data_IF_217308159884
#
_entry.id   IF_217308159884
#
_cell.length_a   1.000
_cell.length_b   1.000
_cell.length_c   1.000
_cell.angle_alpha   90.00
_cell.angle_beta   90.00
_cell.angle_gamma   90.00
#
_symmetry.space_group_name_H-M   'P 1'
#
loop_
_entity.id
_entity.type
_entity.pdbx_description
1 polymer ?
#
# COMPACT_ATOMS: atom_id res chain seq x y z
N UNK A 1 -16.27 -13.62 -7.53
CA UNK A 1 -15.11 -13.15 -7.59
C UNK A 1 -15.26 -12.17 -6.32
N UNK A 2 -15.12 -12.47 -4.98
CA UNK A 2 -15.34 -10.86 -4.25
C UNK A 2 -14.01 -9.82 -4.32
N UNK A 3 -14.34 -9.03 -5.04
CA UNK A 3 -13.45 -8.07 -5.54
C UNK A 3 -13.54 -6.47 -4.83
N UNK A 4 -12.40 -6.26 -4.01
CA UNK A 4 -12.35 -5.29 -3.66
C UNK A 4 -12.71 -3.69 -4.19
N UNK A 5 -13.30 -4.15 -5.49
CA UNK A 5 -13.94 -2.69 -5.90
C UNK A 5 -14.76 -1.75 -5.02
N UNK A 6 -15.47 -2.70 -4.80
CA UNK A 6 -16.36 -1.44 -3.69
C UNK A 6 -15.44 -0.82 -2.88
N UNK A 7 -14.52 -1.25 -2.08
CA UNK A 7 -13.33 -0.49 -1.50
C UNK A 7 -12.68 0.34 -2.00
N UNK A 8 -11.88 0.23 -3.24
CA UNK A 8 -11.44 0.56 -3.85
C UNK A 8 -11.73 1.82 -4.91
N UNK A 9 -13.17 1.86 -4.72
CA UNK A 9 -13.69 2.93 -5.62
C UNK A 9 -14.57 4.03 -4.62
N UNK A 10 -14.61 3.28 -3.80
CA UNK A 10 -14.92 4.48 -2.38
C UNK A 10 -13.73 5.25 -1.60
N UNK A 11 -12.46 4.46 -1.82
CA UNK A 11 -11.21 5.16 -1.52
C UNK A 11 -10.87 6.17 -3.03
N UNK A 12 -10.70 5.66 -3.89
CA UNK A 12 -10.84 6.85 -5.44
C UNK A 12 -11.50 7.93 -5.05
N UNK A 13 -12.86 7.88 -5.16
CA UNK A 13 -14.07 8.81 -5.20
C UNK A 13 -12.99 10.14 -3.89
N UNK A 14 -13.19 9.41 -2.55
CA UNK A 14 -12.25 10.33 -1.58
C UNK A 14 -10.88 10.94 -1.84
N UNK A 15 -10.29 10.10 -2.42
CA UNK A 15 -9.00 10.68 -3.00
C UNK A 15 -9.30 11.65 -4.34
N UNK A 16 -10.08 11.69 -4.78
CA UNK A 16 -10.46 12.72 -6.33
C UNK A 16 -10.89 14.25 -5.42
N UNK A 17 -11.63 14.06 -4.69
CA UNK A 17 -12.43 15.29 -3.82
C UNK A 17 -11.15 15.76 -2.93
N UNK A 18 -9.83 15.04 -2.32
CA UNK A 18 -8.49 15.77 -2.20
C UNK A 18 -8.04 16.34 -3.34
N UNK A 19 -7.96 15.38 -4.37
CA UNK A 19 -7.05 16.37 -5.68
C UNK A 19 -7.44 17.69 -5.70
N UNK A 20 -8.77 18.02 -5.94
CA UNK A 20 -9.36 19.29 -6.12
C UNK A 20 -9.19 20.16 -5.43
N UNK A 21 -8.61 19.97 -3.49
CA UNK A 21 -8.40 20.69 -2.78
C UNK A 21 -6.70 21.25 -3.05
N UNK A 22 -5.66 19.89 -3.50
CA UNK A 22 -4.29 19.91 -3.76
C UNK A 22 -4.29 20.80 -4.98
N UNK A 23 -5.05 20.83 -6.35
CA UNK A 23 -5.06 21.86 -6.94
C UNK A 23 -4.94 23.55 -7.10
N UNK A 24 -6.37 23.87 -6.47
CA UNK A 24 -6.68 24.71 -5.35
C UNK A 24 -5.31 25.16 -4.63
N UNK A 25 -4.75 25.00 -3.95
CA UNK A 25 -3.74 24.87 -3.19
C UNK A 25 -2.62 25.46 -4.36
N UNK A 26 -2.36 24.59 -5.16
CA UNK A 26 -1.37 25.33 -5.98
C UNK A 26 -1.37 26.04 -7.12
N UNK A 27 -2.83 26.52 -7.11
CA UNK A 27 -2.95 27.68 -7.85
C UNK A 27 -2.96 28.94 -7.12
N UNK A 28 -3.17 28.72 -5.56
CA UNK A 28 -2.58 29.61 -4.68
C UNK A 28 -1.21 29.83 -4.68
N UNK A 29 -0.65 29.35 -5.62
CA UNK A 29 1.32 29.83 -5.32
C UNK A 29 1.63 28.92 -4.47
N UNK A 30 1.04 28.34 -3.80
CA UNK A 30 1.58 27.53 -2.39
C UNK A 30 3.06 26.68 -2.52
N UNK A 31 4.02 27.23 -1.85
CA UNK A 31 5.47 26.21 -2.04
C UNK A 31 5.32 24.66 -2.29
N UNK A 32 5.66 23.99 -3.25
CA UNK A 32 5.76 22.40 -3.32
C UNK A 32 6.05 21.71 -1.93
N UNK A 33 6.90 22.03 -1.03
CA UNK A 33 6.49 21.49 -0.07
C UNK A 33 5.30 21.49 1.01
N UNK A 34 4.99 22.17 0.92
CA UNK A 34 3.52 22.58 1.67
C UNK A 34 2.51 21.73 0.87
N UNK A 35 2.64 21.54 -0.73
CA UNK A 35 2.18 20.46 -1.56
C UNK A 35 2.33 19.53 -1.14
N UNK A 36 3.40 18.73 -1.17
CA UNK A 36 3.72 17.56 -0.94
C UNK A 36 3.35 17.21 0.81
N UNK A 37 3.75 17.84 1.44
CA UNK A 37 3.26 17.27 3.08
C UNK A 37 1.71 17.52 3.03
N UNK A 38 0.87 18.25 2.25
CA UNK A 38 -0.53 18.02 2.35
C UNK A 38 -0.66 16.70 1.34
N UNK A 39 -0.43 16.26 0.14
CA UNK A 39 -0.23 15.15 0.24
C UNK A 39 -0.20 14.34 0.68
N UNK A 40 0.76 14.22 1.37
CA UNK A 40 1.27 13.01 2.39
C UNK A 40 0.20 12.57 3.58
N UNK A 41 -0.43 13.68 4.07
CA UNK A 41 -1.26 14.08 5.11
C UNK A 41 -3.07 13.58 4.79
N UNK A 42 -2.87 14.01 3.24
CA UNK A 42 -4.72 13.76 3.07
C UNK A 42 -5.13 12.69 2.12
N UNK A 43 -4.02 12.66 0.91
CA UNK A 43 -3.96 11.88 0.04
C UNK A 43 -3.54 10.13 0.01
N UNK A 44 -2.22 10.58 0.51
CA UNK A 44 -1.76 8.85 0.68
C UNK A 44 -2.19 8.43 1.85
N UNK A 45 -2.08 9.18 2.75
CA UNK A 45 -3.00 8.66 3.85
C UNK A 45 -4.57 7.54 4.07
N UNK A 46 -4.80 8.37 3.21
CA UNK A 46 -6.34 7.75 2.47
C UNK A 46 -6.26 5.76 1.62
N UNK A 47 -5.17 6.65 0.71
CA UNK A 47 -4.28 5.32 -0.22
C UNK A 47 -4.11 4.73 0.76
N UNK A 48 -2.97 4.77 1.25
CA UNK A 48 -2.04 3.73 2.44
C UNK A 48 -2.86 3.20 3.73
N UNK A 49 -4.34 3.48 4.05
CA UNK A 49 -5.07 3.19 4.83
C UNK A 49 -5.52 1.42 4.82
N UNK A 50 -5.04 0.77 6.02
CA UNK A 50 -5.14 -0.82 5.73
C UNK A 50 -4.24 -1.24 4.58
N UNK A 51 -3.87 -0.49 3.69
CA UNK A 51 -3.18 -0.93 2.33
C UNK A 51 -2.72 -2.46 2.01
N UNK A 52 -1.82 -2.86 3.49
CA UNK A 52 -1.99 -4.29 3.28
C UNK A 52 -3.02 -5.27 3.00
N UNK A 53 -3.91 -5.32 3.61
CA UNK A 53 -5.09 -6.03 3.32
C UNK A 53 -5.65 -6.19 2.21
N UNK A 54 -6.12 -4.57 1.57
CA UNK A 54 -7.07 -5.01 0.54
C UNK A 54 -6.04 -4.78 -0.95
N UNK A 55 -4.68 -4.06 -1.20
CA UNK A 55 -4.24 -4.20 -2.28
C UNK A 55 -3.82 -5.20 -2.88
N UNK A 56 -3.46 -6.10 -2.51
CA UNK A 56 -3.05 -7.10 -3.32
C UNK A 56 -4.36 -8.35 -3.65
N UNK A 57 -5.44 -7.86 -3.54
CA UNK A 57 -6.32 -8.41 -3.78
C UNK A 57 -6.72 -7.47 -5.10
N UNK A 58 -6.47 -6.38 -5.33
CA UNK A 58 -7.34 -5.33 -6.39
C UNK A 58 -6.66 -5.62 -7.68
N UNK A 59 -7.93 -5.78 -8.66
CA UNK A 59 -7.74 -6.51 -10.20
C UNK A 59 -6.61 -5.03 -10.92
N UNK A 60 -6.39 -5.06 -11.93
CA UNK A 60 -5.81 -4.54 -12.56
C UNK A 60 -6.49 -3.14 -12.89
N UNK A 61 -7.80 -3.10 -13.11
CA UNK A 61 -8.51 -1.94 -13.00
C UNK A 61 -8.47 -0.56 -11.89
N UNK A 62 -8.58 -1.43 -11.03
CA UNK A 62 -8.58 -0.66 -9.31
C UNK A 62 -7.26 -0.64 -9.19
N UNK A 63 -6.05 -0.95 -9.48
CA UNK A 63 -4.76 -0.63 -9.37
C UNK A 63 -4.37 0.64 -10.34
N UNK A 64 -4.79 0.55 -11.94
CA UNK A 64 -5.01 1.63 -12.61
C UNK A 64 -5.69 2.87 -11.68
N UNK A 65 -6.65 2.99 -11.14
CA UNK A 65 -7.46 3.73 -11.02
C UNK A 65 -6.66 4.53 -9.78
N UNK A 66 -6.17 3.89 -8.92
CA UNK A 66 -5.56 4.03 -7.88
C UNK A 66 -4.43 4.87 -7.68
N UNK A 67 -3.08 4.23 -9.25
CA UNK A 67 -2.02 4.73 -9.77
C UNK A 67 -1.81 6.22 -9.86
N UNK A 68 -3.50 6.29 -10.76
CA UNK A 68 -4.20 7.53 -11.72
C UNK A 68 -3.88 8.59 -10.48
N UNK A 69 -4.31 8.59 -9.21
CA UNK A 69 -4.74 9.40 -8.54
C UNK A 69 -3.67 10.08 -7.98
N UNK A 70 -2.14 9.05 -7.32
CA UNK A 70 -1.10 9.25 -6.99
C UNK A 70 0.01 9.92 -8.18
N UNK A 71 -0.27 9.85 -9.69
CA UNK A 71 0.51 10.47 -10.96
C UNK A 71 -0.38 11.58 -10.84
N UNK A 72 -1.62 12.06 -10.80
CA UNK A 72 -2.41 13.49 -10.80
C UNK A 72 -1.18 14.21 -9.66
N UNK A 73 -1.63 13.81 -8.47
CA UNK A 73 -0.80 14.83 -7.51
C UNK A 73 0.53 14.54 -7.95
N UNK A 74 1.31 13.83 -8.61
CA UNK A 74 2.49 14.02 -9.01
C UNK A 74 2.69 15.28 -9.46
N UNK A 75 2.21 15.27 -10.85
CA UNK A 75 1.66 16.59 -12.04
C UNK A 75 1.76 17.78 -11.11
N UNK A 76 0.72 17.90 -10.31
CA UNK A 76 0.51 18.96 -9.48
C UNK A 76 1.79 19.44 -8.29
N UNK A 77 2.31 18.65 -7.71
CA UNK A 77 2.75 18.90 -6.70
C UNK A 77 4.74 19.19 -7.19
N UNK A 78 4.84 18.71 -8.59
CA UNK A 78 6.02 19.02 -9.43
C UNK A 78 7.14 18.01 -8.98
N UNK A 79 6.72 17.11 -7.47
CA UNK A 79 7.72 16.21 -7.15
C UNK A 79 7.21 14.93 -7.53
N UNK A 80 8.51 13.69 -7.67
CA UNK A 80 8.22 12.52 -8.06
C UNK A 80 7.70 11.88 -6.21
N UNK A 81 6.53 11.34 -6.52
CA UNK A 81 5.55 10.24 -6.09
C UNK A 81 6.16 8.74 -5.79
N UNK A 82 5.97 8.11 -4.64
CA UNK A 82 6.41 6.48 -4.80
C UNK A 82 5.02 5.88 -5.56
N UNK A 83 5.39 4.69 -6.56
CA UNK A 83 4.11 4.45 -6.67
C UNK A 83 2.95 3.71 -5.44
N UNK A 84 2.01 3.23 -6.26
CA UNK A 84 1.05 2.82 -5.09
C UNK A 84 1.84 1.75 -4.46
N UNK A 85 2.32 0.77 -5.61
CA UNK A 85 2.73 -0.63 -5.22
C UNK A 85 3.77 -0.65 -4.38
N UNK A 86 5.01 0.43 -4.11
CA UNK A 86 6.24 0.45 -3.55
C UNK A 86 5.55 0.78 -1.64
N UNK A 87 4.68 1.90 -2.18
CA UNK A 87 3.92 2.36 -0.73
C UNK A 87 3.35 0.66 -0.30
N UNK A 88 2.98 -0.09 -0.61
CA UNK A 88 2.08 -1.66 -0.31
C UNK A 88 3.39 -2.63 -0.10
N UNK A 89 4.45 -2.47 -0.47
CA UNK A 89 5.45 -3.23 -0.59
C UNK A 89 6.06 -3.05 0.52
N UNK A 90 6.37 -1.42 0.83
CA UNK A 90 7.21 -1.05 2.30
C UNK A 90 6.40 -0.90 3.49
N UNK A 91 5.18 -0.80 3.18
CA UNK A 91 4.04 -1.20 4.45
C UNK A 91 3.82 -2.72 4.70
N UNK A 92 4.22 -3.45 4.01
CA UNK A 92 4.15 -4.91 4.14
C UNK A 92 5.08 -5.38 4.88
N UNK A 93 6.41 -5.03 4.02
CA UNK A 93 7.28 -5.73 4.93
C UNK A 93 7.93 -4.94 5.96
N UNK A 94 7.53 -3.35 6.75
CA UNK A 94 7.87 -2.75 8.10
C UNK A 94 6.36 -3.70 8.82
N UNK A 95 5.59 -4.03 8.57
CA UNK A 95 4.20 -5.03 9.03
C UNK A 95 5.19 -6.12 9.65
N UNK A 96 5.47 -6.93 8.37
CA UNK A 96 6.47 -8.23 8.80
C UNK A 96 7.03 -8.19 9.57
N UNK A 97 8.26 -6.90 9.68
CA UNK A 97 9.78 -6.95 10.02
C UNK A 97 8.94 -7.03 11.50
N UNK A 98 8.06 -6.22 12.14
CA UNK A 98 7.73 -6.08 13.48
C UNK A 98 6.52 -7.06 13.93
N UNK A 99 6.15 -7.77 13.48
CA UNK A 99 5.51 -9.01 13.47
C UNK A 99 6.73 -10.27 13.84
N UNK A 100 7.90 -10.38 12.79
CA UNK A 100 8.95 -11.42 13.54
C UNK A 100 9.46 -10.54 14.52
N UNK A 101 9.76 -9.15 15.08
CA UNK A 101 10.58 -8.85 15.86
C UNK A 101 9.78 -9.34 17.25
N UNK A 102 8.94 -8.92 17.17
CA UNK A 102 7.48 -9.32 18.51
C UNK A 102 7.20 -11.06 18.67
N UNK A 103 8.06 -11.31 19.52
CA UNK A 103 7.96 -12.78 20.09
C UNK A 103 6.12 -13.36 20.38
N UNK A 104 5.60 -12.07 21.30
CA UNK A 104 4.19 -11.87 22.00
C UNK A 104 3.48 -11.66 20.93
N UNK A 105 3.59 -11.25 19.39
CA UNK A 105 2.37 -10.83 18.56
C UNK A 105 1.80 -12.59 18.19
N UNK A 106 0.60 -12.16 18.48
CA UNK A 106 -0.50 -13.87 18.22
C UNK A 106 0.20 -13.80 16.31
N UNK A 107 0.31 -13.86 15.74
CA UNK A 107 0.79 -14.08 14.12
C UNK A 107 2.40 -14.06 14.11
N UNK A 108 3.03 -14.46 15.09
CA UNK A 108 4.98 -14.21 14.81
C UNK A 108 5.00 -16.20 14.70
N UNK A 109 4.37 -16.67 15.25
CA UNK A 109 4.39 -18.07 14.27
C UNK A 109 4.35 -18.62 12.76
N UNK A 110 3.43 -17.14 11.93
CA UNK A 110 3.09 -17.60 10.25
C UNK A 110 5.11 -17.02 9.93
N UNK A 111 5.67 -16.51 10.69
CA UNK A 111 7.11 -16.00 10.45
C UNK A 111 8.25 -16.89 10.65
N UNK A 112 7.70 -18.39 10.22
CA UNK A 112 9.08 -18.88 10.94
C UNK A 112 10.33 -19.39 10.32
N UNK A 113 11.31 -18.55 10.45
CA UNK A 113 12.94 -19.26 9.66
C UNK A 113 13.27 -20.39 9.27
N UNK A 114 13.20 -20.85 8.15
CA UNK A 114 13.92 -22.41 8.38
C UNK A 114 15.50 -22.38 9.17
N UNK A 115 15.89 -24.08 9.14
CA UNK A 115 17.00 -24.28 10.02
C UNK A 115 18.33 -23.25 9.37
N UNK A 116 18.08 -23.46 7.91
CA UNK A 116 19.51 -22.27 7.62
C UNK A 116 19.53 -21.09 7.93
N UNK A 117 18.34 -20.86 8.75
CA UNK A 117 18.14 -18.95 9.02
C UNK A 117 17.58 -18.32 8.32
N UNK A 118 18.12 -18.37 6.81
CA UNK A 118 17.91 -17.47 5.63
C UNK A 118 17.11 -16.72 5.19
N UNK A 119 15.41 -18.36 5.38
CA UNK A 119 14.65 -17.82 4.49
C UNK A 119 13.24 -18.12 5.62
N UNK A 120 12.26 -17.62 5.51
CA UNK A 120 10.99 -17.84 5.82
C UNK A 120 10.42 -19.09 5.77
N UNK A 121 9.65 -20.15 6.01
CA UNK A 121 9.23 -20.94 6.06
C UNK A 121 7.81 -20.59 5.02
N UNK A 122 7.77 -20.88 3.03
CA UNK A 122 6.37 -20.54 2.57
C UNK A 122 5.23 -21.07 3.16
N UNK A 123 4.24 -20.14 2.40
CA UNK A 123 2.60 -20.79 3.22
C UNK A 123 2.02 -21.25 1.84
N UNK A 124 1.67 -22.22 2.11
CA UNK A 124 1.03 -22.60 0.55
C UNK A 124 -0.50 -22.00 0.55
N UNK A 125 -0.83 -21.36 -0.62
CA UNK A 125 -2.03 -20.74 -0.87
C UNK A 125 -2.91 -22.26 -1.70
N UNK A 126 -4.03 -21.78 -1.41
CA UNK A 126 -5.22 -22.74 -2.28
C UNK A 126 -5.64 -21.98 -3.32
N UNK A 127 -5.76 -20.84 -3.19
CA UNK A 127 -6.74 -19.83 -3.92
C UNK A 127 -5.62 -18.48 -4.20
N UNK A 128 -5.97 -18.19 -5.33
CA UNK A 128 -5.65 -16.72 -5.83
C UNK A 128 -5.73 -15.45 -4.74
N UNK A 129 -6.47 -15.42 -3.86
CA UNK A 129 -6.94 -14.63 -2.97
C UNK A 129 -6.29 -14.71 -1.94
N UNK A 130 -6.13 -16.17 -1.29
CA UNK A 130 -5.21 -16.53 -0.56
C UNK A 130 -3.77 -15.72 -0.24
N UNK A 131 -3.54 -16.32 -1.22
CA UNK A 131 -2.22 -16.16 -1.88
C UNK A 131 -1.86 -14.47 -2.69
N UNK A 132 -2.50 -13.99 -2.36
CA UNK A 132 -2.52 -12.10 -2.37
C UNK A 132 -3.02 -11.25 -0.87
N UNK A 133 -2.94 -12.72 -0.11
CA UNK A 133 -3.01 -11.84 1.48
C UNK A 133 -1.94 -11.28 2.03
N UNK A 134 -1.77 -10.58 2.79
CA UNK A 134 -0.80 -10.14 3.53
C UNK A 134 0.26 -11.10 4.22
N UNK A 135 0.16 -11.96 4.67
CA UNK A 135 1.07 -13.34 5.59
C UNK A 135 1.73 -13.24 4.24
N UNK A 136 1.00 -14.19 2.67
CA UNK A 136 1.55 -15.17 2.63
C UNK A 136 2.39 -13.94 0.93
N UNK A 137 1.93 -12.46 0.94
CA UNK A 137 2.58 -11.76 0.39
C UNK A 137 3.90 -11.32 0.92
N UNK A 138 4.00 -11.01 2.42
CA UNK A 138 4.69 -10.53 2.97
C UNK A 138 6.09 -11.40 3.28
N UNK A 139 5.63 -12.66 3.77
CA UNK A 139 6.76 -13.87 3.55
C UNK A 139 7.46 -14.28 2.18
N UNK A 140 6.78 -13.61 1.19
CA UNK A 140 7.68 -13.88 -0.40
C UNK A 140 8.73 -12.86 -0.30
N UNK A 141 8.18 -11.80 0.04
CA UNK A 141 8.59 -10.40 -0.11
C UNK A 141 10.04 -10.20 0.90
N UNK A 142 9.72 -11.27 1.93
CA UNK A 142 11.06 -11.54 2.77
C UNK A 142 11.99 -12.26 2.26
N UNK A 143 11.72 -12.99 1.42
CA UNK A 143 12.52 -14.28 1.05
C UNK A 143 13.01 -14.02 -0.16
N UNK A 144 12.21 -12.77 -0.57
CA UNK A 144 13.27 -11.76 -1.98
C UNK A 144 14.19 -10.56 -1.48
N UNK A 145 14.37 -10.60 -0.18
CA UNK A 145 15.31 -9.52 -0.25
C UNK A 145 16.70 -10.54 0.16
#
# INVERSE_FOLDING_TARGET
>A
MFSWTLNTTHITKKAQQRLYFLRRLRKAHLPTSILTTFYRGTIESILSGAITVWFGNCNAADRKALQWIVRTAEKITGVSLPPLADIHSTRCLRKAKNIVKDSTHPSHGLFTLLPSGRRFRSINARTSRMGKSFFLQAVRQLNSL
#
